data_IF_308923600079
#
_entry.id   IF_308923600079
#
_cell.length_a   1.000
_cell.length_b   1.000
_cell.length_c   1.000
_cell.angle_alpha   90.00
_cell.angle_beta   90.00
_cell.angle_gamma   90.00
#
_symmetry.space_group_name_H-M   'P 1'
#
loop_
_entity.id
_entity.type
_entity.pdbx_description
1 polymer ?
#
# COMPACT_ATOMS: atom_id res chain seq x y z
N UNK A 1 82.34 22.01 -25.50
CA UNK A 1 81.66 21.53 -24.18
C UNK A 1 80.55 22.40 -24.39
N UNK A 2 79.88 21.55 -24.54
CA UNK A 2 78.53 21.91 -24.56
C UNK A 2 77.92 22.26 -23.40
N UNK A 3 77.69 23.44 -22.99
CA UNK A 3 76.84 24.04 -21.38
C UNK A 3 75.40 23.43 -21.50
N UNK A 4 75.36 22.39 -20.57
CA UNK A 4 73.73 21.83 -19.84
C UNK A 4 72.77 23.42 -19.79
N UNK A 5 71.61 23.81 -20.18
CA UNK A 5 71.07 24.70 -19.50
C UNK A 5 70.71 24.46 -18.16
N UNK A 6 70.59 26.01 -17.84
CA UNK A 6 70.82 25.96 -16.45
C UNK A 6 68.70 25.53 -16.10
N UNK A 7 69.16 24.44 -15.12
CA UNK A 7 67.64 23.95 -14.75
C UNK A 7 66.91 25.41 -13.93
N UNK A 8 65.77 25.08 -14.71
CA UNK A 8 65.06 26.26 -14.08
C UNK A 8 65.01 26.34 -12.67
N UNK A 9 65.14 27.13 -12.04
CA UNK A 9 65.22 27.08 -10.31
C UNK A 9 63.32 26.60 -9.99
N UNK A 10 63.12 25.61 -9.43
CA UNK A 10 62.07 25.17 -8.69
C UNK A 10 61.48 26.64 -7.92
N UNK A 11 60.79 27.33 -8.87
CA UNK A 11 59.98 28.44 -7.61
C UNK A 11 59.32 27.38 -6.52
N UNK A 12 59.36 28.28 -5.41
CA UNK A 12 59.27 27.67 -3.76
C UNK A 12 57.99 27.08 -4.15
N UNK A 13 57.54 25.90 -2.92
CA UNK A 13 56.78 25.25 -2.95
C UNK A 13 55.00 26.04 -3.28
N UNK A 14 54.55 26.32 -3.97
CA UNK A 14 52.82 26.75 -4.20
C UNK A 14 51.98 25.99 -2.92
N UNK A 15 51.94 26.99 -2.15
CA UNK A 15 50.94 26.35 -1.21
C UNK A 15 49.68 26.95 -1.08
N UNK A 16 48.94 26.15 -1.60
CA UNK A 16 46.89 26.45 -2.35
C UNK A 16 46.54 26.08 -0.86
N UNK A 17 45.45 26.74 -0.24
CA UNK A 17 44.47 26.97 1.01
C UNK A 17 43.25 26.71 -0.24
N UNK A 18 42.43 25.18 0.39
CA UNK A 18 41.14 25.12 -0.22
C UNK A 18 40.45 25.30 1.33
N UNK A 19 39.60 26.11 1.42
CA UNK A 19 38.86 26.56 2.91
C UNK A 19 37.35 26.16 2.68
N UNK A 20 36.87 25.80 1.39
CA UNK A 20 35.38 25.48 1.34
C UNK A 20 35.54 24.07 0.30
N UNK A 21 34.88 23.27 0.93
CA UNK A 21 34.53 21.72 -0.11
C UNK A 21 32.67 22.09 -0.75
N UNK A 22 32.46 21.91 -1.77
CA UNK A 22 31.07 22.01 -2.53
C UNK A 22 30.87 20.54 -2.61
N UNK A 23 31.52 19.52 -2.36
CA UNK A 23 31.03 17.65 -2.46
C UNK A 23 31.24 17.30 -3.44
N UNK A 24 30.55 16.72 -4.04
CA UNK A 24 30.63 15.51 -5.58
C UNK A 24 29.78 15.99 -6.57
N UNK A 25 30.84 16.67 -7.56
CA UNK A 25 30.38 17.30 -8.86
C UNK A 25 30.99 16.81 -9.71
N UNK A 26 30.26 15.88 -11.05
CA UNK A 26 30.79 15.30 -12.16
C UNK A 26 30.64 16.51 -13.12
N UNK A 27 29.89 17.62 -13.25
CA UNK A 27 29.72 18.30 -14.36
C UNK A 27 31.08 18.99 -15.13
N UNK A 28 30.91 19.59 -16.07
CA UNK A 28 32.28 19.84 -16.90
C UNK A 28 32.97 21.33 -16.44
N UNK A 29 32.08 22.39 -15.31
CA UNK A 29 31.98 23.28 -14.43
C UNK A 29 32.31 23.42 -12.91
N UNK A 30 32.99 22.20 -13.13
CA UNK A 30 33.12 21.75 -10.87
C UNK A 30 34.25 23.63 -10.93
N UNK A 31 33.62 23.97 -10.02
CA UNK A 31 34.52 24.97 -9.14
C UNK A 31 35.53 24.28 -8.30
N UNK A 32 36.38 25.45 -7.96
CA UNK A 32 37.35 25.49 -6.79
C UNK A 32 36.16 25.15 -5.50
N UNK A 33 37.20 23.75 -5.12
CA UNK A 33 36.53 23.33 -3.75
C UNK A 33 35.61 22.47 -4.24
N UNK A 34 35.11 21.64 -5.29
CA UNK A 34 34.21 20.50 -6.19
C UNK A 34 35.65 19.62 -6.01
N UNK A 35 34.59 18.37 -5.89
CA UNK A 35 35.29 16.95 -5.56
C UNK A 35 34.95 16.66 -6.77
N UNK A 36 35.60 15.54 -7.56
CA UNK A 36 35.25 14.74 -8.86
C UNK A 36 35.27 13.13 -8.05
N UNK A 37 36.20 12.58 -7.63
CA UNK A 37 35.52 11.34 -7.05
C UNK A 37 35.68 11.38 -5.09
N UNK A 38 34.47 10.76 -4.67
CA UNK A 38 34.55 11.04 -2.99
C UNK A 38 34.46 9.28 -2.74
N UNK A 39 35.46 9.16 -1.99
CA UNK A 39 35.39 7.72 -0.95
C UNK A 39 35.09 7.95 0.31
N UNK A 40 33.92 7.23 1.10
CA UNK A 40 33.47 7.56 2.51
C UNK A 40 33.52 9.05 3.07
N UNK A 41 32.93 9.86 2.74
CA UNK A 41 33.08 11.54 2.69
C UNK A 41 31.70 11.86 2.40
N UNK A 42 31.41 13.10 2.67
CA UNK A 42 29.95 13.87 2.87
C UNK A 42 30.50 15.25 2.95
N UNK A 43 29.83 16.00 2.18
CA UNK A 43 29.72 17.54 2.40
C UNK A 43 28.12 18.13 3.21
N UNK A 44 27.50 17.06 3.71
CA UNK A 44 26.27 17.47 4.50
C UNK A 44 26.88 18.21 5.50
N UNK A 45 28.21 18.65 5.94
CA UNK A 45 28.65 19.68 7.05
C UNK A 45 29.30 21.56 6.18
N UNK A 46 28.59 21.13 5.53
CA UNK A 46 29.30 22.43 4.53
C UNK A 46 29.59 23.75 4.96
N UNK A 47 30.23 24.52 4.86
CA UNK A 47 31.88 24.43 3.80
C UNK A 47 33.05 22.78 4.56
N UNK A 48 32.36 22.51 5.16
CA UNK A 48 33.55 21.38 5.66
C UNK A 48 33.42 20.07 4.84
N UNK A 49 34.34 19.39 5.02
CA UNK A 49 34.43 18.02 4.25
C UNK A 49 34.54 17.22 5.39
N UNK A 50 33.56 16.13 5.65
CA UNK A 50 33.52 15.30 6.82
C UNK A 50 33.65 13.61 6.55
N UNK A 51 34.39 13.03 7.53
CA UNK A 51 34.08 11.88 6.53
C UNK A 51 32.23 11.13 6.89
N UNK A 52 32.24 9.89 6.20
CA UNK A 52 30.60 9.63 5.92
C UNK A 52 30.26 8.69 7.84
N UNK A 53 29.62 9.06 8.25
CA UNK A 53 28.92 8.20 9.45
C UNK A 53 29.29 6.88 9.31
N UNK A 54 29.82 5.84 10.33
CA UNK A 54 29.77 4.60 10.03
C UNK A 54 28.29 3.75 9.88
N UNK A 55 28.04 2.79 8.93
CA UNK A 55 27.24 2.10 8.76
C UNK A 55 27.07 0.76 9.90
N UNK A 56 26.26 0.68 10.93
CA UNK A 56 26.10 -0.24 11.34
C UNK A 56 25.23 -1.78 11.05
N UNK A 57 25.11 -2.73 11.37
CA UNK A 57 24.53 -3.91 10.85
C UNK A 57 23.15 -4.37 11.94
N UNK A 58 22.13 -3.71 11.50
CA UNK A 58 20.73 -3.40 12.65
C UNK A 58 20.17 -5.05 12.54
N UNK A 59 20.16 -5.67 11.90
CA UNK A 59 19.88 -6.80 11.73
C UNK A 59 20.47 -7.92 10.45
N UNK A 60 20.34 -9.20 10.82
CA UNK A 60 20.25 -10.50 9.73
C UNK A 60 19.37 -10.54 9.41
N UNK A 61 18.35 -10.57 8.34
CA UNK A 61 17.68 -11.53 7.81
C UNK A 61 18.09 -12.75 7.13
N UNK A 62 17.19 -13.73 6.92
CA UNK A 62 17.52 -15.05 6.61
C UNK A 62 16.96 -15.32 4.63
N UNK A 63 16.24 -14.86 4.82
CA UNK A 63 15.61 -14.46 3.38
C UNK A 63 14.56 -12.68 3.02
N UNK A 64 15.36 -11.71 2.99
CA UNK A 64 14.81 -10.55 2.99
C UNK A 64 13.96 -10.59 1.70
N UNK A 65 12.33 -10.42 1.64
CA UNK A 65 11.51 -10.41 0.63
C UNK A 65 11.03 -9.01 0.67
N UNK A 66 10.89 -8.07 1.60
CA UNK A 66 11.09 -6.77 1.37
C UNK A 66 11.20 -5.73 2.96
N UNK A 67 11.69 -4.36 2.56
CA UNK A 67 11.71 -3.67 3.58
C UNK A 67 11.25 -2.20 3.36
N UNK A 68 10.37 -1.65 4.18
CA UNK A 68 9.70 -0.38 4.28
C UNK A 68 10.21 0.60 5.28
N UNK A 69 10.77 1.78 5.26
CA UNK A 69 10.45 2.88 6.37
C UNK A 69 8.88 4.13 6.22
N UNK A 70 8.66 4.19 6.93
CA UNK A 70 7.41 5.12 7.44
C UNK A 70 6.88 4.98 8.49
N UNK A 71 7.60 6.04 9.45
CA UNK A 71 7.20 6.14 11.27
C UNK A 71 7.74 4.76 11.73
N UNK A 72 8.46 3.74 11.30
CA UNK A 72 8.70 2.65 11.55
C UNK A 72 9.76 2.03 10.55
N UNK A 73 9.80 0.74 11.23
CA UNK A 73 10.73 -0.11 10.20
C UNK A 73 10.06 -1.77 9.96
N UNK A 74 9.79 -1.71 8.65
CA UNK A 74 8.68 -3.04 8.27
C UNK A 74 9.72 -3.85 7.57
N UNK A 75 9.67 -5.15 7.68
CA UNK A 75 10.45 -5.90 6.18
C UNK A 75 9.41 -7.30 6.65
N UNK A 76 10.20 -7.99 5.50
CA UNK A 76 9.32 -9.29 5.46
C UNK A 76 10.77 -10.04 5.66
N UNK A 77 10.67 -11.42 6.04
CA UNK A 77 11.64 -12.28 6.03
C UNK A 77 11.44 -13.48 6.54
N UNK A 78 11.63 -14.20 4.92
CA UNK A 78 10.44 -15.61 4.71
C UNK A 78 9.45 -15.08 4.27
N UNK A 79 8.38 -15.85 5.16
CA UNK A 79 7.17 -15.60 5.24
C UNK A 79 6.66 -14.96 6.67
N UNK A 80 7.47 -14.32 7.81
CA UNK A 80 6.97 -13.52 8.58
C UNK A 80 7.42 -11.96 8.55
N UNK A 81 5.80 -11.09 8.58
CA UNK A 81 6.11 -10.07 7.95
C UNK A 81 6.10 -9.35 10.12
N UNK A 82 7.16 -8.11 10.10
CA UNK A 82 7.77 -7.68 11.08
C UNK A 82 7.34 -6.29 11.46
N UNK A 83 7.00 -5.82 11.98
CA UNK A 83 6.88 -3.81 13.08
C UNK A 83 7.89 -4.22 14.06
N UNK A 84 9.24 -3.34 13.27
CA UNK A 84 9.96 -2.93 14.65
C UNK A 84 10.56 -4.19 15.53
N UNK A 85 10.75 -5.30 14.78
CA UNK A 85 11.41 -6.35 15.65
C UNK A 85 10.47 -7.37 15.94
N UNK A 86 9.60 -6.93 16.15
CA UNK A 86 8.25 -7.92 16.35
C UNK A 86 6.94 -8.46 15.20
N UNK A 87 6.92 -9.68 15.25
CA UNK A 87 6.13 -10.40 14.26
C UNK A 87 5.13 -10.02 14.20
N UNK A 88 4.19 -9.53 12.92
CA UNK A 88 3.06 -9.45 13.19
C UNK A 88 2.22 -9.92 12.28
N UNK A 89 2.62 -11.15 11.46
CA UNK A 89 1.57 -11.53 10.60
C UNK A 89 2.60 -12.56 9.51
N UNK A 90 1.94 -13.15 8.85
CA UNK A 90 2.47 -14.08 7.47
C UNK A 90 1.58 -13.70 6.46
N UNK A 91 2.70 -13.86 5.22
CA UNK A 91 2.80 -13.50 3.62
C UNK A 91 2.99 -14.58 3.24
N UNK A 92 3.31 -14.62 1.91
CA UNK A 92 3.53 -15.64 1.06
C UNK A 92 5.30 -15.85 1.23
N UNK A 93 6.36 -16.64 0.72
CA UNK A 93 7.72 -16.17 0.67
C UNK A 93 7.79 -15.18 -0.73
N UNK A 94 8.46 -14.61 -0.98
CA UNK A 94 8.93 -13.70 -2.28
C UNK A 94 8.43 -12.01 -2.02
N UNK A 95 9.20 -11.69 -3.27
CA UNK A 95 9.78 -9.99 -3.43
C UNK A 95 8.10 -9.68 -2.91
N UNK A 96 7.99 -8.49 -1.85
CA UNK A 96 6.78 -7.87 -1.36
C UNK A 96 6.87 -6.07 -1.65
N UNK A 97 6.36 -5.78 -2.10
CA UNK A 97 6.02 -3.99 -2.02
C UNK A 97 5.19 -3.53 -1.10
N UNK A 98 5.25 -2.54 -0.57
CA UNK A 98 4.85 -1.69 0.47
C UNK A 98 4.26 -0.47 -0.13
N UNK A 99 3.13 0.27 0.61
CA UNK A 99 2.88 1.68 0.46
C UNK A 99 2.23 1.94 1.92
N UNK A 100 1.77 2.96 1.96
CA UNK A 100 1.36 3.37 3.46
C UNK A 100 -0.14 4.31 3.18
N UNK A 101 -0.84 3.89 3.70
CA UNK A 101 -2.21 5.20 3.72
C UNK A 101 -2.40 5.74 5.33
N UNK A 102 -2.32 6.74 5.54
CA UNK A 102 -2.86 6.84 6.85
C UNK A 102 -1.83 6.01 7.91
N UNK A 103 -2.53 5.29 8.69
CA UNK A 103 -1.91 4.67 9.92
C UNK A 103 -1.87 2.98 8.82
N UNK A 104 -2.17 2.54 7.89
CA UNK A 104 -2.18 1.42 7.34
C UNK A 104 -0.33 1.15 6.36
N UNK A 105 0.14 -0.22 6.54
CA UNK A 105 1.17 -0.43 5.88
C UNK A 105 0.20 -1.77 4.58
N UNK A 106 0.34 -1.30 3.82
CA UNK A 106 0.09 -2.40 2.76
C UNK A 106 1.17 -3.43 2.25
N UNK A 107 0.44 -4.40 1.59
CA UNK A 107 1.40 -5.26 1.42
C UNK A 107 1.30 -6.30 0.11
N UNK A 108 1.80 -5.97 -0.84
CA UNK A 108 1.70 -6.49 -2.37
C UNK A 108 2.82 -7.63 -2.08
N UNK A 109 1.95 -8.70 -3.31
CA UNK A 109 1.14 -9.26 -3.76
C UNK A 109 0.19 -9.87 -3.15
N UNK A 110 0.73 -10.23 -1.33
CA UNK A 110 0.02 -10.87 -0.79
C UNK A 110 -2.04 -10.15 -0.62
N UNK A 111 -2.23 -8.97 -0.89
CA UNK A 111 -3.03 -7.89 -0.72
C UNK A 111 -4.03 -8.31 0.76
N UNK A 112 -1.98 -7.72 2.45
CA UNK A 112 -2.49 -7.86 3.36
C UNK A 112 -1.88 -6.26 3.56
N UNK A 113 -3.12 -6.12 5.32
CA UNK A 113 -2.67 -4.87 5.63
C UNK A 113 -1.75 -5.05 7.20
N UNK A 114 -1.36 -3.88 7.48
CA UNK A 114 -1.10 -3.80 9.17
C UNK A 114 -1.30 -2.32 9.04
N UNK A 115 -2.45 -2.09 10.23
CA UNK A 115 -2.68 -0.37 10.90
C UNK A 115 -1.80 -0.62 12.19
N UNK A 116 -0.93 0.17 12.09
CA UNK A 116 0.00 0.72 13.13
C UNK A 116 -0.46 1.20 14.49
N UNK A 117 -1.41 2.05 14.55
CA UNK A 117 -2.68 2.34 15.29
C UNK A 117 -2.89 1.05 16.38
N UNK A 118 -3.60 0.23 16.07
CA UNK A 118 -4.86 -0.57 16.29
C UNK A 118 -3.97 -1.93 16.54
N UNK A 119 -2.41 -2.23 16.02
CA UNK A 119 -1.28 -3.40 16.09
C UNK A 119 -1.93 -4.52 15.52
N UNK A 120 -3.11 -4.17 14.22
CA UNK A 120 -3.96 -5.35 13.84
C UNK A 120 -3.64 -5.78 12.43
N UNK A 121 -2.96 -7.34 12.06
CA UNK A 121 -2.55 -7.79 10.64
C UNK A 121 -3.94 -8.38 10.18
N UNK A 122 -4.19 -8.13 9.19
CA UNK A 122 -5.84 -8.47 8.02
C UNK A 122 -5.30 -8.93 6.82
N UNK A 123 -6.32 -9.05 6.54
CA UNK A 123 -6.69 -8.94 4.35
C UNK A 123 -7.26 -8.31 3.90
N UNK A 124 -6.83 -7.66 3.14
CA UNK A 124 -7.45 -6.49 2.27
C UNK A 124 -9.19 -6.83 1.71
N UNK A 125 -9.11 -8.33 1.30
CA UNK A 125 -9.97 -9.26 0.35
C UNK A 125 -10.96 -10.00 1.37
N UNK A 126 -11.85 -9.83 1.31
CA UNK A 126 -12.82 -10.37 2.10
C UNK A 126 -13.95 -11.50 1.41
N UNK A 127 -14.54 -12.76 1.71
CA UNK A 127 -15.45 -13.40 1.03
C UNK A 127 -16.12 -14.43 1.78
N UNK A 128 -17.81 -14.25 1.52
CA UNK A 128 -18.50 -15.36 1.97
C UNK A 128 -19.20 -16.29 0.62
N UNK A 129 -18.76 -17.30 0.70
CA UNK A 129 -19.99 -17.92 -0.16
C UNK A 129 -21.19 -19.09 0.71
N UNK A 130 -22.15 -18.76 0.58
CA UNK A 130 -22.83 -20.01 1.10
C UNK A 130 -24.40 -19.71 0.43
N UNK A 131 -25.46 -20.51 1.71
CA UNK A 131 -26.79 -20.32 0.94
C UNK A 131 -27.63 -19.04 1.74
N UNK A 132 -27.83 -18.02 0.98
CA UNK A 132 -28.26 -16.84 1.43
C UNK A 132 -29.43 -16.11 0.73
N UNK A 133 -30.52 -15.38 1.14
CA UNK A 133 -31.47 -15.05 0.77
C UNK A 133 -31.80 -13.41 0.43
N UNK A 134 -31.93 -13.65 -0.52
CA UNK A 134 -32.52 -11.85 -1.25
C UNK A 134 -33.90 -11.58 -0.75
N UNK A 135 -33.97 -10.27 0.04
CA UNK A 135 -35.16 -10.26 0.47
C UNK A 135 -35.33 -8.53 0.54
N UNK A 136 -36.82 -8.65 1.21
CA UNK A 136 -36.99 -7.08 1.42
C UNK A 136 -36.31 -6.57 3.03
N UNK A 137 -36.19 -5.43 3.36
CA UNK A 137 -36.04 -4.91 4.23
C UNK A 137 -36.10 -3.98 4.98
N UNK A 138 -36.30 -3.22 5.80
CA UNK A 138 -36.38 -1.72 5.80
C UNK A 138 -35.48 -1.33 7.64
N UNK A 139 -34.81 -0.11 7.08
CA UNK A 139 -34.43 0.68 8.03
C UNK A 139 -35.72 1.50 9.14
N UNK A 140 -34.69 1.25 10.46
CA UNK A 140 -36.11 2.49 11.30
C UNK A 140 -36.55 3.24 10.86
N UNK A 141 -37.93 3.62 10.41
CA UNK A 141 -38.58 4.63 10.59
C UNK A 141 -38.68 4.67 8.63
N UNK A 142 -38.20 4.15 7.67
CA UNK A 142 -38.33 3.54 6.30
C UNK A 142 -39.17 2.72 5.55
N UNK A 143 -39.99 2.61 4.69
CA UNK A 143 -40.60 1.09 3.95
C UNK A 143 -39.58 0.20 3.68
N UNK A 144 -40.00 -1.13 3.76
CA UNK A 144 -39.62 -2.30 3.50
C UNK A 144 -39.04 -1.96 1.80
N UNK A 145 -38.04 -2.65 1.57
CA UNK A 145 -37.32 -2.84 0.05
C UNK A 145 -36.49 -3.76 -0.26
N UNK A 146 -36.28 -3.87 -1.53
CA UNK A 146 -35.64 -4.79 -2.14
C UNK A 146 -33.40 -4.89 -1.66
N UNK A 147 -33.56 -4.56 -0.78
CA UNK A 147 -32.29 -4.29 -0.31
C UNK A 147 -31.67 -4.85 0.37
N UNK A 148 -32.18 -6.13 0.84
CA UNK A 148 -31.32 -7.06 1.87
C UNK A 148 -30.83 -8.30 1.86
N UNK A 149 -29.52 -8.71 2.10
CA UNK A 149 -29.40 -10.11 2.05
C UNK A 149 -29.36 -10.87 3.44
N UNK A 150 -29.88 -12.22 3.61
CA UNK A 150 -30.04 -12.68 5.11
C UNK A 150 -28.68 -13.79 4.72
N UNK A 151 -28.33 -14.73 5.82
CA UNK A 151 -27.87 -15.84 5.93
C UNK A 151 -27.39 -15.97 6.98
N UNK A 152 -28.40 -16.83 7.60
CA UNK A 152 -27.88 -17.49 8.53
C UNK A 152 -26.62 -17.89 10.01
N UNK A 153 -26.27 -17.05 10.28
CA UNK A 153 -24.92 -17.60 11.49
C UNK A 153 -23.56 -17.46 10.72
N UNK A 154 -24.46 -16.18 9.51
CA UNK A 154 -22.96 -15.65 8.32
C UNK A 154 -21.79 -14.75 9.32
N UNK A 155 -22.15 -14.14 10.28
CA UNK A 155 -21.22 -13.28 10.96
C UNK A 155 -21.14 -12.42 10.50
N UNK A 156 -21.23 -11.67 9.62
CA UNK A 156 -21.36 -10.66 8.88
C UNK A 156 -20.39 -9.50 9.40
N UNK A 157 -20.04 -8.83 10.34
CA UNK A 157 -19.57 -7.80 10.87
C UNK A 157 -18.06 -8.43 11.10
N UNK A 158 -17.48 -9.73 11.02
CA UNK A 158 -16.28 -10.46 11.23
C UNK A 158 -16.02 -10.87 10.05
N UNK A 159 -16.87 -10.10 8.37
CA UNK A 159 -16.27 -10.49 7.35
C UNK A 159 -16.23 -9.00 6.72
N UNK A 160 -17.19 -8.25 6.80
CA UNK A 160 -17.10 -7.26 6.17
C UNK A 160 -17.61 -6.00 7.04
N UNK A 161 -16.98 -4.81 5.86
CA UNK A 161 -17.68 -3.79 7.29
C UNK A 161 -19.16 -2.86 6.70
N UNK A 162 -19.38 -1.78 6.71
CA UNK A 162 -20.39 -0.74 6.55
C UNK A 162 -19.15 0.20 5.45
N UNK A 163 -20.03 0.68 4.64
CA UNK A 163 -19.40 1.16 3.32
C UNK A 163 -18.43 0.17 2.58
N UNK A 164 -18.36 -0.51 2.70
CA UNK A 164 -17.74 -1.89 1.64
C UNK A 164 -18.49 -1.92 0.61
N UNK A 165 -17.97 -1.46 -0.70
CA UNK A 165 -18.03 -2.26 -1.67
C UNK A 165 -18.20 -3.71 -1.81
N UNK A 166 -19.35 -4.63 -1.99
CA UNK A 166 -18.73 -5.47 -2.41
C UNK A 166 -19.48 -6.33 -4.06
N UNK A 167 -18.86 -7.37 -4.36
CA UNK A 167 -19.32 -8.05 -6.11
C UNK A 167 -20.13 -9.08 -4.99
N UNK A 168 -21.44 -8.97 -5.89
CA UNK A 168 -22.25 -10.62 -5.80
C UNK A 168 -22.51 -11.02 -6.79
N UNK A 169 -22.47 -12.20 -7.07
CA UNK A 169 -22.25 -13.40 -7.81
C UNK A 169 -23.09 -14.45 -6.99
N UNK A 170 -23.58 -15.54 -8.24
CA UNK A 170 -24.18 -16.77 -8.07
C UNK A 170 -25.91 -16.51 -8.36
N UNK A 171 -26.18 -15.38 -7.55
CA UNK A 171 -28.24 -14.91 -8.06
C UNK A 171 -27.96 -15.65 -9.59
N UNK A 172 -29.47 -16.53 -9.66
CA UNK A 172 -29.60 -17.33 -10.92
C UNK A 172 -31.11 -16.65 -10.96
N UNK A 173 -31.87 -16.72 -10.04
CA UNK A 173 -33.51 -16.12 -10.17
C UNK A 173 -33.37 -14.93 -11.12
N UNK A 174 -33.08 -14.19 -10.42
CA UNK A 174 -32.67 -12.61 -11.17
C UNK A 174 -31.13 -11.79 -11.26
N UNK A 175 -30.48 -12.41 -12.50
CA UNK A 175 -28.94 -12.33 -12.91
C UNK A 175 -28.81 -10.92 -12.55
N UNK A 176 -29.56 -9.73 -12.59
CA UNK A 176 -29.52 -8.32 -12.67
C UNK A 176 -29.46 -8.04 -10.86
N UNK A 177 -29.41 -9.02 -10.40
CA UNK A 177 -28.65 -8.90 -9.05
C UNK A 177 -27.26 -9.71 -8.64
N UNK A 178 -26.42 -9.82 -10.21
CA UNK A 178 -25.20 -9.95 -9.55
C UNK A 178 -24.52 -8.46 -10.25
N UNK A 179 -24.48 -8.11 -8.85
CA UNK A 179 -23.48 -6.57 -9.18
C UNK A 179 -22.63 -6.35 -7.88
N UNK A 180 -22.16 -4.85 -8.17
CA UNK A 180 -21.40 -4.51 -6.81
C UNK A 180 -22.44 -3.37 -6.19
N UNK A 181 -22.70 -3.39 -5.58
CA UNK A 181 -23.63 -2.87 -4.42
C UNK A 181 -22.54 -2.17 -3.00
N UNK A 182 -23.10 -0.76 -2.12
CA UNK A 182 -22.40 -1.23 -1.24
C UNK A 182 -22.91 -1.44 0.29
N UNK A 183 -22.46 -2.02 0.94
CA UNK A 183 -22.94 -2.23 2.59
C UNK A 183 -23.34 -0.43 3.07
N UNK A 184 -24.83 -0.97 3.76
CA UNK A 184 -25.33 0.53 3.95
C UNK A 184 -25.35 -0.08 5.87
N UNK A 185 -25.80 -1.18 6.13
CA UNK A 185 -25.77 -1.92 7.50
C UNK A 185 -25.51 -3.12 7.35
N UNK A 186 -25.19 -3.36 8.56
CA UNK A 186 -25.10 -4.83 8.89
C UNK A 186 -25.29 -4.97 10.83
N UNK A 187 -26.88 -6.48 10.42
CA UNK A 187 -27.34 -6.10 11.88
C UNK A 187 -27.61 -7.96 11.70
N UNK A 188 -26.74 -8.23 12.63
CA UNK A 188 -26.34 -9.77 12.88
C UNK A 188 -26.46 -10.86 11.62
N UNK A 189 -27.57 -11.36 10.94
CA UNK A 189 -27.62 -12.33 9.98
C UNK A 189 -28.05 -11.41 8.67
N UNK A 190 -28.14 -10.13 8.95
CA UNK A 190 -28.50 -9.14 7.91
C UNK A 190 -27.44 -8.59 7.28
N UNK A 191 -27.30 -8.08 5.86
CA UNK A 191 -26.70 -7.07 5.47
C UNK A 191 -27.42 -6.65 4.44
N UNK A 192 -27.51 -4.95 4.68
CA UNK A 192 -28.45 -4.10 3.81
C UNK A 192 -28.11 -3.17 3.39
N UNK A 193 -28.07 -2.41 1.91
CA UNK A 193 -27.28 -2.21 0.94
C UNK A 193 -28.27 -1.08 0.84
N UNK A 194 -28.06 0.25 0.07
CA UNK A 194 -28.79 1.49 -0.53
C UNK A 194 -29.83 0.83 -1.27
N UNK A 195 -30.80 1.83 -0.57
CA UNK A 195 -31.93 2.05 -1.92
C UNK A 195 -32.73 0.61 -2.42
N UNK A 196 -33.85 0.47 -3.38
CA UNK A 196 -33.93 -0.51 -3.90
C UNK A 196 -32.94 -1.09 -4.64
N UNK A 197 -31.99 -1.99 -4.20
CA UNK A 197 -30.93 -2.44 -5.14
C UNK A 197 -30.84 -4.15 -5.56
N UNK A 198 -32.03 -4.52 -5.96
CA UNK A 198 -32.22 -5.68 -5.83
C UNK A 198 -33.83 -5.70 -6.32
N UNK A 199 -33.55 -7.17 -7.66
CA UNK A 199 -35.25 -7.78 -7.74
C UNK A 199 -35.05 -8.77 -7.65
N UNK A 200 -36.54 -8.82 -7.14
CA UNK A 200 -37.00 -9.99 -6.09
C UNK A 200 -38.20 -11.09 -6.41
N UNK A 201 -38.56 -11.77 -6.37
CA UNK A 201 -39.93 -12.66 -6.44
C UNK A 201 -40.34 -12.45 -5.40
N UNK A 202 -41.99 -12.91 -5.07
CA UNK A 202 -42.53 -12.94 -3.71
C UNK A 202 -41.89 -13.71 -2.92
N UNK A 203 -41.94 -13.27 -1.91
CA UNK A 203 -41.63 -13.78 -0.98
C UNK A 203 -39.75 -13.73 -0.46
N UNK A 204 -39.27 -13.02 -1.05
CA UNK A 204 -37.22 -13.29 -1.76
C UNK A 204 -36.93 -14.27 -2.70
N UNK A 205 -35.85 -14.44 -2.96
CA UNK A 205 -34.91 -15.11 -3.79
C UNK A 205 -33.76 -15.96 -2.89
N UNK A 206 -34.09 -17.57 -2.39
CA UNK A 206 -33.12 -18.09 -1.80
C UNK A 206 -31.93 -19.09 -2.67
N UNK A 207 -31.11 -18.75 -2.93
CA UNK A 207 -29.60 -18.63 -3.28
C UNK A 207 -28.24 -19.16 -2.71
N UNK A 208 -27.77 -19.78 -3.18
CA UNK A 208 -25.98 -19.82 -2.99
C UNK A 208 -25.55 -18.91 -3.50
N UNK A 209 -25.03 -17.30 -2.54
CA UNK A 209 -24.51 -16.51 -3.10
C UNK A 209 -22.59 -16.75 -2.82
N UNK A 210 -21.92 -15.76 -3.94
CA UNK A 210 -20.84 -15.49 -3.33
C UNK A 210 -20.62 -13.69 -3.56
N UNK A 211 -20.42 -13.74 -1.95
CA UNK A 211 -19.97 -12.00 -1.77
C UNK A 211 -18.87 -11.76 -1.57
N UNK A 212 -17.81 -10.63 -2.32
CA UNK A 212 -16.82 -10.49 -2.48
C UNK A 212 -16.23 -9.13 -2.32
N UNK A 213 -15.42 -8.44 -1.21
CA UNK A 213 -14.94 -7.83 -1.25
C UNK A 213 -13.33 -7.55 -2.14
N UNK A 214 -12.64 -7.17 -3.38
CA UNK A 214 -11.65 -7.20 -3.58
C UNK A 214 -10.59 -6.37 -4.10
N UNK A 215 -9.45 -6.56 -4.53
CA UNK A 215 -8.45 -5.40 -4.02
C UNK A 215 -7.52 -6.11 -6.23
N UNK A 216 -7.77 -4.90 -6.96
CA UNK A 216 -6.59 -5.41 -7.79
C UNK A 216 -5.53 -5.87 -7.72
N UNK A 217 -5.69 -6.70 -8.42
CA UNK A 217 -3.85 -7.10 -8.65
C UNK A 217 -3.07 -6.13 -9.20
N UNK A 218 -1.88 -5.51 -8.52
CA UNK A 218 -1.25 -4.41 -9.07
C UNK A 218 0.28 -4.72 -8.56
N UNK A 219 1.27 -4.49 -9.75
CA UNK A 219 2.53 -4.49 -10.01
C UNK A 219 3.53 -3.34 -8.87
N UNK A 220 2.55 -2.29 -9.04
CA UNK A 220 2.92 -1.02 -8.38
C UNK A 220 2.45 -0.52 -7.68
N UNK A 221 2.44 0.03 -6.57
CA UNK A 221 1.31 0.68 -5.43
C UNK A 221 2.32 2.31 -4.89
N UNK A 222 1.04 3.27 -5.15
CA UNK A 222 2.08 4.72 -4.59
C UNK A 222 1.02 5.60 -3.67
N UNK A 223 1.16 6.11 -2.98
CA UNK A 223 0.02 6.66 -2.29
C UNK A 223 0.22 8.24 -3.07
N UNK A 224 -1.24 8.80 -2.99
CA UNK A 224 -1.04 10.26 -3.56
C UNK A 224 -2.36 10.73 -3.42
N UNK A 225 -2.59 12.11 -2.34
CA UNK A 225 -3.67 12.90 -2.33
C UNK A 225 -4.88 11.89 -1.55
N UNK A 226 -4.42 11.30 -0.54
CA UNK A 226 -4.97 10.36 0.15
C UNK A 226 -5.67 9.22 -0.40
N UNK A 227 -5.54 8.42 -1.49
CA UNK A 227 -5.52 7.59 -1.92
C UNK A 227 -4.61 6.24 -2.52
N UNK A 228 -4.46 5.17 -2.78
CA UNK A 228 -3.80 4.63 -3.18
C UNK A 228 -3.90 4.47 -4.43
N UNK A 229 -2.88 4.33 -5.27
CA UNK A 229 -2.77 4.72 -6.61
C UNK A 229 -1.65 3.21 -7.16
N UNK A 230 -2.13 2.44 -8.10
CA UNK A 230 -1.81 1.10 -8.27
C UNK A 230 -1.58 0.99 -10.27
N UNK A 231 -0.70 0.23 -10.15
CA UNK A 231 -0.83 -0.02 -11.97
C UNK A 231 -0.44 -1.72 -12.16
N UNK A 232 -1.25 -2.11 -13.36
CA UNK A 232 -0.74 -3.68 -13.82
C UNK A 232 -0.57 -3.57 -15.10
N UNK A 233 0.48 -3.78 -16.30
CA UNK A 233 0.41 -3.27 -17.39
C UNK A 233 -0.48 -2.29 -17.89
N UNK A 234 -1.07 -1.91 -18.22
CA UNK A 234 -1.61 -0.36 -18.84
C UNK A 234 -3.04 -0.28 -18.38
N UNK A 235 -3.41 -0.58 -17.03
CA UNK A 235 -4.59 -0.75 -16.55
C UNK A 235 -3.64 0.05 -15.10
N UNK A 236 -4.80 1.38 -14.34
CA UNK A 236 -4.46 2.56 -13.73
C UNK A 236 -5.37 1.85 -12.85
N UNK A 237 -5.14 1.81 -11.79
CA UNK A 237 -6.29 1.39 -10.44
C UNK A 237 -6.28 2.84 -9.51
N UNK A 238 -7.54 3.11 -8.73
CA UNK A 238 -7.09 4.44 -7.71
C UNK A 238 -7.71 3.35 -6.11
N UNK A 239 -7.96 3.50 -5.13
CA UNK A 239 -8.77 3.41 -4.09
C UNK A 239 -9.72 4.75 -4.00
N UNK A 240 -10.47 4.33 -3.19
CA UNK A 240 -11.94 5.16 -2.81
C UNK A 240 -10.77 6.18 -2.03
N UNK A 241 -10.95 7.79 -1.74
CA UNK A 241 -10.54 8.26 -0.78
C UNK A 241 -10.14 8.31 0.75
N UNK A 242 -9.09 8.22 1.23
CA UNK A 242 -8.94 7.56 2.44
C UNK A 242 -9.18 6.22 3.12
N UNK A 243 -9.48 5.13 1.99
CA UNK A 243 -10.07 3.65 2.29
C UNK A 243 -9.44 2.97 1.79
N UNK A 244 -8.42 1.54 1.95
CA UNK A 244 -7.71 1.06 1.47
C UNK A 244 -8.15 -0.10 0.90
N UNK A 245 -9.66 -0.62 1.53
CA UNK A 245 -10.13 -1.76 1.35
C UNK A 245 -11.14 -1.37 0.05
N UNK A 246 -11.56 -0.09 -0.45
CA UNK A 246 -12.39 -0.13 -1.57
C UNK A 246 -11.89 0.31 -2.91
N UNK A 247 -11.72 -0.39 -3.83
CA UNK A 247 -11.41 -0.21 -5.55
C UNK A 247 -12.56 -0.33 -6.55
N UNK A 248 -13.69 -0.05 -6.45
CA UNK A 248 -14.49 -0.22 -7.27
C UNK A 248 -14.77 0.99 -7.78
N UNK A 249 -15.03 1.07 -8.94
CA UNK A 249 -16.02 2.42 -9.77
C UNK A 249 -17.39 2.29 -9.55
N UNK A 250 -17.62 3.40 -8.93
CA UNK A 250 -19.22 3.54 -8.46
C UNK A 250 -19.47 4.41 -10.20
N UNK A 251 -20.68 3.59 -10.42
CA UNK A 251 -21.13 4.99 -11.93
C UNK A 251 -22.08 5.96 -10.85
N UNK A 252 -21.51 7.12 -11.09
CA UNK A 252 -22.38 8.22 -10.89
C UNK A 252 -21.91 8.69 -9.60
N UNK A 253 -21.17 8.16 -8.57
CA UNK A 253 -20.49 8.98 -7.38
C UNK A 253 -18.90 8.87 -7.21
N UNK A 254 -18.47 10.10 -7.79
CA UNK A 254 -17.06 10.46 -7.35
C UNK A 254 -16.49 11.01 -6.32
#
# INVERSE_FOLDING_TARGET
MIGLPPMANQDGIQKYKQTKFGGYNHTLGADNGDIWDMKNMTSDFYPLLAPRRPRWKVRTLTKPNGFYAHDGLYWVDGTGFYADGTLKGTVTNGRKKFASLGAYIIILPDKKYYNRLTDEFGALEASFTGSAKIQDGAYAGEDAKANTIYASGAAWDSIFKVGDAVTISGAVTHESNNKTPIIREIDGDYLRFYENTFTIGSGGDSETLTIKRTVPDMDFLCENENRLWGCKEDTIYASKLGDIFNWNVFDGVA
#
